data_IF_593872314463
#
_entry.id   IF_593872314463
#
_cell.length_a   1.000
_cell.length_b   1.000
_cell.length_c   1.000
_cell.angle_alpha   90.00
_cell.angle_beta   90.00
_cell.angle_gamma   90.00
#
_symmetry.space_group_name_H-M   'P 1'
#
loop_
_entity.id
_entity.type
_entity.pdbx_description
1 polymer ?
#
# COMPACT_ATOMS: atom_id res chain seq x y z
N UNK A 1 8.44 -11.75 20.99
CA UNK A 1 9.17 -10.55 20.56
C UNK A 1 8.12 -9.77 19.77
N UNK A 2 7.33 -8.62 20.16
CA UNK A 2 6.41 -7.95 19.31
C UNK A 2 7.13 -6.47 18.95
N UNK A 3 7.05 -6.83 17.42
CA UNK A 3 7.88 -6.08 17.32
C UNK A 3 7.85 -3.57 17.52
N UNK A 4 8.00 -3.02 18.00
CA UNK A 4 7.99 -2.17 18.80
C UNK A 4 7.37 -0.91 17.26
N UNK A 5 8.02 -1.24 16.35
CA UNK A 5 8.21 -0.82 14.87
C UNK A 5 6.40 -0.84 14.64
N UNK A 6 5.68 -1.63 14.43
CA UNK A 6 3.95 -1.88 14.92
C UNK A 6 3.07 -0.45 15.03
N UNK A 7 3.48 -0.36 16.42
CA UNK A 7 2.99 0.17 16.93
C UNK A 7 2.61 2.03 16.60
N UNK A 8 4.10 2.67 16.36
CA UNK A 8 4.30 3.71 15.64
C UNK A 8 3.20 4.03 14.52
N UNK A 9 4.05 2.86 13.48
CA UNK A 9 2.94 2.87 12.36
C UNK A 9 1.17 2.64 12.27
N UNK A 10 0.97 2.05 13.12
CA UNK A 10 -0.62 2.02 13.09
C UNK A 10 -0.90 3.47 13.62
N UNK A 11 -0.18 3.91 15.04
CA UNK A 11 -0.66 5.54 15.42
C UNK A 11 -0.58 6.32 14.29
N UNK A 12 0.50 6.47 13.33
CA UNK A 12 0.53 7.18 12.15
C UNK A 12 -0.81 7.42 11.40
N UNK A 13 -1.27 5.75 10.68
CA UNK A 13 -2.37 5.82 9.83
C UNK A 13 -3.20 6.30 10.53
N UNK A 14 -3.75 5.93 11.98
CA UNK A 14 -5.17 5.88 12.58
C UNK A 14 -4.48 7.95 12.89
N UNK A 15 -3.98 8.58 13.10
CA UNK A 15 -3.44 10.10 12.93
C UNK A 15 -4.31 10.82 11.67
N UNK A 16 -4.05 9.99 10.86
CA UNK A 16 -4.02 10.18 8.86
C UNK A 16 -5.47 10.39 8.93
N UNK A 17 -6.10 8.94 8.85
CA UNK A 17 -7.58 8.60 8.93
C UNK A 17 -8.72 9.73 9.73
N UNK A 18 -8.56 10.20 10.87
CA UNK A 18 -8.90 10.77 12.05
C UNK A 18 -8.70 12.63 10.98
N UNK A 19 -7.80 12.67 10.42
CA UNK A 19 -7.46 14.40 9.72
C UNK A 19 -8.09 13.80 8.15
N UNK A 20 -8.54 13.15 7.80
CA UNK A 20 -9.52 12.64 6.24
C UNK A 20 -10.82 12.74 6.71
N UNK A 21 -10.81 12.17 8.07
CA UNK A 21 -12.48 12.44 8.43
C UNK A 21 -13.08 13.76 8.80
N UNK A 22 -12.03 14.22 9.47
CA UNK A 22 -12.07 15.94 9.23
C UNK A 22 -12.40 16.88 8.33
N UNK A 23 -12.15 16.32 7.37
CA UNK A 23 -12.16 16.34 5.48
C UNK A 23 -13.40 16.46 5.34
N UNK A 24 -13.96 15.12 5.43
CA UNK A 24 -15.09 14.63 4.93
C UNK A 24 -14.51 13.83 3.77
N UNK A 25 -13.29 13.13 4.05
CA UNK A 25 -13.04 12.14 3.18
C UNK A 25 -13.29 10.94 3.23
N UNK A 26 -13.96 10.37 2.02
CA UNK A 26 -14.75 9.13 2.43
C UNK A 26 -14.07 7.62 2.05
N UNK A 27 -12.58 7.91 1.29
CA UNK A 27 -12.28 6.82 1.23
C UNK A 27 -10.44 7.06 1.19
N UNK A 28 -9.84 6.07 1.36
CA UNK A 28 -8.28 6.36 1.64
C UNK A 28 -7.76 5.27 1.40
N UNK A 29 -6.35 5.04 1.00
CA UNK A 29 -5.46 3.96 0.74
C UNK A 29 -3.94 4.12 1.43
N UNK A 30 -3.13 3.16 1.70
CA UNK A 30 -1.80 3.07 2.20
C UNK A 30 -0.92 2.76 1.28
N UNK A 31 0.17 3.55 0.54
CA UNK A 31 0.95 3.09 -0.09
C UNK A 31 2.39 2.94 0.77
N UNK A 32 3.10 1.92 0.91
CA UNK A 32 4.97 1.71 1.90
C UNK A 32 5.57 2.72 0.43
N UNK A 33 6.65 3.44 1.63
CA UNK A 33 7.83 3.69 1.05
C UNK A 33 8.57 3.28 -0.24
N UNK A 34 8.84 2.21 0.20
CA UNK A 34 9.80 1.11 -0.36
C UNK A 34 9.11 0.37 -1.49
N UNK A 35 7.98 0.54 -1.87
CA UNK A 35 7.65 -0.06 -3.08
C UNK A 35 8.03 0.68 -4.82
N UNK A 36 8.79 0.64 -4.95
CA UNK A 36 9.49 1.91 -6.45
C UNK A 36 9.00 1.30 -7.36
N UNK A 37 8.60 -0.40 -7.46
CA UNK A 37 8.12 -1.26 -8.82
C UNK A 37 6.15 -0.59 -8.70
N UNK A 38 5.87 -0.12 -8.17
CA UNK A 38 4.18 0.30 -8.38
C UNK A 38 4.11 1.13 -9.16
N UNK A 39 3.39 0.72 -10.21
CA UNK A 39 2.47 1.19 -10.99
C UNK A 39 1.08 2.65 -11.11
N UNK A 40 1.39 3.33 -11.49
CA UNK A 40 0.05 4.62 -12.20
C UNK A 40 -1.38 3.86 -11.99
N UNK A 41 -1.53 2.28 -12.91
CA UNK A 41 -2.79 1.53 -13.27
C UNK A 41 -3.01 1.05 -12.05
N UNK A 42 -1.90 0.12 -11.07
CA UNK A 42 -2.09 -0.20 -9.96
C UNK A 42 -2.92 0.38 -8.73
N UNK A 43 -2.46 1.82 -8.75
CA UNK A 43 -2.89 2.81 -8.12
C UNK A 43 -4.35 3.34 -8.39
N UNK A 44 -4.71 3.36 -9.67
CA UNK A 44 -6.18 3.67 -9.92
C UNK A 44 -7.00 2.33 -9.89
N UNK A 45 -6.55 1.36 -9.81
CA UNK A 45 -6.91 0.23 -9.50
C UNK A 45 -7.40 0.00 -8.19
N UNK A 46 -6.90 0.14 -7.43
CA UNK A 46 -7.28 0.41 -5.51
C UNK A 46 -7.73 1.33 -5.25
N UNK A 47 -7.66 2.56 -6.00
CA UNK A 47 -8.37 3.64 -5.83
C UNK A 47 -10.27 3.21 -6.51
N UNK A 48 -9.90 2.64 -7.60
CA UNK A 48 -11.57 2.31 -8.23
C UNK A 48 -12.27 1.22 -7.36
N UNK A 49 -11.53 0.58 -6.90
CA UNK A 49 -12.25 -1.00 -5.73
C UNK A 49 -12.93 -0.02 -4.33
N UNK A 50 -12.65 0.90 -3.98
CA UNK A 50 -13.26 1.48 -2.96
C UNK A 50 -14.19 2.66 -2.97
N UNK A 51 -14.55 2.67 -4.33
CA UNK A 51 -15.33 3.55 -4.85
C UNK A 51 -16.56 3.48 -4.56
N UNK A 52 -17.22 2.33 -3.83
CA UNK A 52 -18.76 2.22 -3.05
C UNK A 52 -18.38 2.05 -2.25
N UNK A 53 -19.10 2.75 -0.91
CA UNK A 53 -19.52 2.39 0.73
C UNK A 53 -19.74 0.99 0.97
N UNK A 54 -18.96 0.95 2.04
CA UNK A 54 -18.85 -0.47 2.59
C UNK A 54 -17.69 -1.69 1.99
N UNK A 55 -16.46 -0.95 0.86
CA UNK A 55 -15.50 -1.27 0.36
C UNK A 55 -14.10 -1.61 1.27
N UNK A 56 -13.55 -2.20 0.96
CA UNK A 56 -12.71 -3.03 1.43
C UNK A 56 -11.26 -3.70 0.87
N UNK A 57 -10.11 -3.34 0.18
CA UNK A 57 -9.04 -3.77 -0.54
C UNK A 57 -8.09 -3.84 0.36
N UNK A 58 -7.33 -4.95 0.03
CA UNK A 58 -6.19 -5.51 0.55
C UNK A 58 -5.18 -6.03 -0.33
N UNK A 59 -4.26 -5.26 -0.41
CA UNK A 59 -3.17 -5.29 -1.57
C UNK A 59 -2.06 -6.12 -0.47
N UNK A 60 -1.92 -7.85 -0.78
CA UNK A 60 -1.12 -8.49 -0.11
C UNK A 60 0.53 -8.51 -0.86
N UNK A 61 1.70 -8.69 0.07
CA UNK A 61 2.80 -8.36 -0.01
C UNK A 61 3.27 -9.24 -0.88
N UNK A 62 4.58 -9.66 -1.34
CA UNK A 62 4.79 -10.24 -3.15
C UNK A 62 5.09 -11.76 -2.06
N UNK A 63 5.28 -11.81 -0.41
CA UNK A 63 5.97 -13.13 -0.06
C UNK A 63 4.30 -14.00 0.12
N UNK A 64 3.12 -13.04 0.37
CA UNK A 64 1.91 -13.81 0.25
C UNK A 64 1.61 -13.67 1.75
N UNK A 65 2.58 -13.37 3.10
CA UNK A 65 2.32 -13.56 4.57
C UNK A 65 1.56 -11.98 5.43
N UNK A 66 2.36 -11.06 4.06
CA UNK A 66 1.73 -9.29 4.99
C UNK A 66 0.90 -8.64 4.28
N UNK A 67 0.75 -7.70 4.55
CA UNK A 67 -0.25 -6.80 3.88
C UNK A 67 0.59 -5.31 3.38
N UNK A 68 0.70 -5.52 2.09
CA UNK A 68 1.53 -4.06 1.53
C UNK A 68 0.75 -2.58 1.57
N UNK A 69 -0.51 -3.33 1.17
CA UNK A 69 -1.69 -1.92 0.84
C UNK A 69 -3.24 -2.15 1.74
N UNK A 70 -3.53 -1.60 2.05
CA UNK A 70 -5.21 -1.29 2.53
C UNK A 70 -5.42 -0.46 1.91
N UNK A 71 -7.25 -0.54 1.64
CA UNK A 71 -8.05 0.51 1.04
C UNK A 71 -9.24 0.25 1.75
N UNK A 72 -10.07 1.40 2.25
CA UNK A 72 -11.02 1.16 2.68
C UNK A 72 -12.09 2.67 2.71
N UNK A 73 -13.44 2.32 2.21
CA UNK A 73 -14.16 3.24 2.36
C UNK A 73 -15.62 2.82 3.16
N UNK A 74 -16.17 3.66 4.16
CA UNK A 74 -15.92 4.90 4.83
C UNK A 74 -13.91 4.30 5.29
N UNK A 75 -14.18 5.33 6.07
CA UNK A 75 -12.46 5.25 6.89
C UNK A 75 -12.72 4.40 8.29
N UNK A 76 -13.83 4.53 9.19
CA UNK A 76 -13.84 4.05 9.69
C UNK A 76 -14.34 2.27 9.71
N UNK A 77 -14.71 1.74 8.90
CA UNK A 77 -14.73 0.48 8.37
C UNK A 77 -13.71 -0.73 9.21
N UNK A 78 -12.27 -0.21 9.11
CA UNK A 78 -11.57 -1.19 10.19
C UNK A 78 -10.63 -0.42 10.29
N UNK A 79 -10.30 -0.70 11.97
CA UNK A 79 -9.18 -0.29 12.14
C UNK A 79 -7.98 -0.82 11.42
N UNK A 80 -7.02 0.28 10.73
CA UNK A 80 -5.32 -0.49 10.71
C UNK A 80 -4.92 -0.75 11.31
N UNK A 81 -4.21 -2.30 10.94
CA UNK A 81 -3.40 -3.28 11.80
C UNK A 81 -2.78 -3.82 10.61
N UNK A 82 -1.54 -3.27 10.77
CA UNK A 82 -0.39 -3.14 9.85
C UNK A 82 0.72 -4.18 10.87
N UNK A 83 1.39 -4.80 10.31
CA UNK A 83 2.10 -5.93 11.10
C UNK A 83 2.28 -7.07 10.93
N UNK A 84 3.34 -8.36 11.25
CA UNK A 84 3.63 -9.62 10.56
C UNK A 84 2.40 -10.28 11.08
N UNK A 85 1.44 -10.88 10.06
CA UNK A 85 0.16 -12.31 10.38
C UNK A 85 -0.64 -10.95 10.39
N UNK A 86 -1.16 -9.71 9.80
CA UNK A 86 -2.02 -9.02 10.20
C UNK A 86 -3.40 -9.38 8.98
N UNK A 87 -2.73 -9.89 7.87
CA UNK A 87 -3.45 -9.52 7.08
C UNK A 87 -4.80 -10.73 6.77
N UNK A 88 -4.45 -11.91 7.85
CA UNK A 88 -6.17 -12.96 8.13
C UNK A 88 -7.27 -11.88 8.69
N UNK A 89 -6.55 -11.15 9.61
CA UNK A 89 -7.32 -10.12 10.67
C UNK A 89 -8.22 -9.66 10.13
N UNK A 90 -7.71 -8.84 9.00
CA UNK A 90 -8.31 -7.84 8.00
C UNK A 90 -9.69 -9.08 7.34
N UNK A 91 -9.13 -9.75 6.87
CA UNK A 91 -10.31 -11.02 5.94
C UNK A 91 -10.86 -11.11 6.74
N UNK A 92 -10.76 -11.75 7.81
CA UNK A 92 -11.67 -12.16 8.85
C UNK A 92 -12.92 -11.39 9.59
N UNK A 93 -12.00 -9.86 10.21
CA UNK A 93 -13.02 -8.88 10.43
C UNK A 93 -14.00 -8.29 8.98
N UNK A 94 -13.38 -8.08 7.79
CA UNK A 94 -14.11 -7.78 7.15
C UNK A 94 -15.30 -8.66 6.30
N UNK A 95 -15.55 -10.04 6.84
CA UNK A 95 -16.00 -11.17 6.21
C UNK A 95 -17.29 -10.86 7.64
N UNK A 96 -17.01 -11.20 8.90
CA UNK A 96 -17.59 -10.57 9.97
C UNK A 96 -18.58 -9.29 9.80
N UNK A 97 -18.32 -8.08 8.84
CA UNK A 97 -18.71 -7.28 8.81
C UNK A 97 -19.14 -6.72 7.78
N UNK A 98 -19.64 -7.90 6.93
CA UNK A 98 -20.64 -8.27 5.64
C UNK A 98 -19.84 -7.18 4.80
N UNK A 99 -18.62 -6.65 4.32
CA UNK A 99 -18.03 -5.54 3.72
C UNK A 99 -17.86 -6.04 2.13
N UNK A 100 -17.69 -5.33 1.38
CA UNK A 100 -17.28 -6.04 0.10
C UNK A 100 -15.78 -5.62 -0.20
N UNK A 101 -14.79 -6.83 0.03
CA UNK A 101 -13.95 -7.66 0.37
C UNK A 101 -13.31 -7.90 -0.97
N UNK A 102 -12.06 -6.81 -1.41
CA UNK A 102 -11.58 -7.39 -2.53
C UNK A 102 -10.08 -7.36 -1.80
N UNK A 103 -9.03 -8.41 -2.80
CA UNK A 103 -7.97 -8.99 -2.52
C UNK A 103 -7.22 -8.39 -4.03
N UNK A 104 -6.64 -7.83 -3.76
CA UNK A 104 -5.59 -7.60 -5.40
C UNK A 104 -4.13 -7.72 -5.30
N UNK A 105 -3.86 -8.89 -5.92
CA UNK A 105 -2.30 -9.13 -6.40
C UNK A 105 -1.47 -8.39 -6.85
N UNK A 106 -1.33 -7.49 -6.82
CA UNK A 106 -0.48 -6.29 -7.69
C UNK A 106 0.93 -6.76 -7.83
N UNK A 107 1.90 -6.97 -8.49
CA UNK A 107 3.33 -7.24 -8.67
C UNK A 107 4.34 -6.00 -8.28
N UNK A 108 3.62 -5.12 -8.39
CA UNK A 108 4.55 -3.70 -8.38
C UNK A 108 4.37 -3.36 -6.93
N UNK A 109 2.59 -2.85 -6.64
CA UNK A 109 2.00 -2.28 -5.25
C UNK A 109 2.78 -3.72 -4.12
N UNK A 110 2.51 -4.75 -4.74
CA UNK A 110 2.79 -5.73 -3.07
C UNK A 110 4.47 -6.19 -3.18
N UNK A 111 5.15 -5.44 -4.18
CA UNK A 111 6.84 -5.76 -4.15
C UNK A 111 7.21 -4.80 -2.92
N UNK A 112 7.78 -4.87 -1.80
CA UNK A 112 8.27 -3.85 -0.99
C UNK A 112 9.79 -4.68 -0.59
N UNK A 113 10.56 -3.62 -0.66
CA UNK A 113 12.37 -4.17 -0.83
C UNK A 113 12.75 -3.81 0.58
N UNK A 114 12.76 -5.36 0.80
CA UNK A 114 13.57 -5.68 2.52
C UNK A 114 15.26 -5.97 2.28
N UNK A 115 14.87 -6.80 1.26
CA UNK A 115 16.24 -7.74 1.52
C UNK A 115 17.21 -7.47 -0.10
N UNK A 116 18.67 -7.66 0.17
CA UNK A 116 19.05 -7.51 -0.89
C UNK A 116 19.09 -8.35 -1.85
N UNK A 117 18.22 -9.57 -2.04
CA UNK A 117 17.47 -10.32 -3.13
C UNK A 117 16.54 -9.52 -3.54
N UNK A 118 15.93 -7.98 -3.27
CA UNK A 118 14.35 -7.66 -3.64
C UNK A 118 15.43 -6.89 -4.52
N UNK A 119 16.73 -6.39 -3.94
CA UNK A 119 16.92 -5.02 -4.90
C UNK A 119 17.97 -5.96 -6.40
N UNK A 120 18.22 -7.21 -6.15
CA UNK A 120 18.59 -8.07 -7.49
C UNK A 120 17.41 -7.80 -8.27
N UNK A 121 16.22 -8.37 -7.97
CA UNK A 121 15.39 -8.73 -8.44
C UNK A 121 14.79 -7.05 -9.12
N UNK A 122 14.39 -6.40 -8.60
CA UNK A 122 14.38 -5.22 -8.83
C UNK A 122 15.35 -4.60 -9.83
N UNK A 123 16.82 -4.41 -9.56
CA UNK A 123 17.72 -4.28 -10.92
C UNK A 123 17.31 -5.07 -12.21
N UNK A 124 17.03 -6.23 -12.35
CA UNK A 124 16.77 -6.88 -12.88
C UNK A 124 15.25 -6.83 -13.97
N UNK A 125 14.69 -5.87 -13.61
CA UNK A 125 13.51 -5.15 -14.19
C UNK A 125 13.71 -4.17 -15.40
N UNK A 126 12.92 -4.25 -16.51
CA UNK A 126 12.93 -3.54 -17.59
C UNK A 126 12.46 -1.87 -17.20
N UNK A 127 11.14 -1.86 -16.10
CA UNK A 127 10.79 -0.99 -16.35
C UNK A 127 11.55 0.31 -15.90
N UNK A 128 11.80 1.15 -16.31
CA UNK A 128 12.17 2.95 -15.47
C UNK A 128 11.73 2.87 -14.67
N UNK A 129 12.21 3.32 -13.18
CA UNK A 129 12.12 4.05 -12.59
C UNK A 129 13.41 4.72 -11.85
N UNK A 130 13.50 5.60 -10.63
CA UNK A 130 14.10 6.50 -10.59
C UNK A 130 15.20 5.42 -9.30
N UNK A 131 14.66 4.28 -8.47
CA UNK A 131 14.89 2.99 -7.98
C UNK A 131 16.18 2.19 -9.01
N UNK A 132 15.20 1.64 -10.38
CA UNK A 132 16.00 1.68 -10.93
C UNK A 132 17.54 2.27 -11.71
N UNK A 133 17.21 3.54 -11.99
CA UNK A 133 18.16 3.99 -12.33
C UNK A 133 19.85 4.03 -11.54
N UNK A 134 19.45 4.45 -10.19
CA UNK A 134 20.19 4.49 -8.79
C UNK A 134 21.35 3.04 -8.91
N UNK A 135 20.34 1.87 -9.15
CA UNK A 135 20.68 0.23 -8.96
C UNK A 135 21.46 0.14 -10.07
N UNK A 136 21.36 0.80 -11.41
CA UNK A 136 22.36 0.74 -12.62
C UNK A 136 23.65 1.21 -12.21
N UNK A 137 23.50 2.61 -12.07
CA UNK A 137 24.69 3.70 -11.67
C UNK A 137 25.56 3.27 -10.71
N UNK A 138 25.09 2.16 -9.76
CA UNK A 138 26.37 1.42 -8.70
C UNK A 138 26.63 0.21 -8.88
N UNK A 139 26.25 -0.17 -10.78
CA UNK A 139 26.49 -1.37 -11.61
C UNK A 139 25.92 -2.89 -10.25
N UNK A 140 25.19 -2.82 -9.46
CA UNK A 140 24.63 -3.95 -9.00
C UNK A 140 24.93 -5.09 -8.99
N UNK A 141 24.39 -5.59 -10.22
CA UNK A 141 24.09 -6.57 -11.15
C UNK A 141 25.35 -7.16 -11.44
N UNK A 142 26.74 -6.34 -11.63
CA UNK A 142 28.51 -6.65 -11.75
C UNK A 142 28.88 -6.65 -10.39
N UNK A 143 28.52 -6.01 -9.59
CA UNK A 143 29.33 -6.53 -8.03
C UNK A 143 28.61 -7.79 -7.31
N UNK A 144 29.77 -8.60 -7.99
CA UNK A 144 29.98 -10.14 -7.43
C UNK A 144 30.73 -10.44 -6.88
N UNK A 145 30.50 -9.30 -5.14
CA UNK A 145 31.08 -9.56 -3.93
C UNK A 145 30.15 -9.44 -2.73
N UNK A 146 30.88 -10.61 -2.15
CA UNK A 146 29.46 -11.12 -1.05
C UNK A 146 29.17 -9.87 0.39
N UNK A 147 27.67 -9.43 0.00
CA UNK A 147 27.07 -8.94 0.61
C UNK A 147 26.78 -9.34 1.85
N UNK A 148 28.02 -9.38 2.80
CA UNK A 148 27.93 -9.83 4.01
C UNK A 148 26.98 -9.00 4.92
N UNK A 149 25.76 -9.83 5.38
CA UNK A 149 24.77 -9.54 5.97
C UNK A 149 24.69 -8.02 7.19
N UNK A 150 23.62 -6.96 6.50
CA UNK A 150 23.53 -6.02 6.89
C UNK A 150 22.58 -5.64 7.41
N UNK A 151 23.14 -5.73 9.31
CA UNK A 151 22.38 -5.56 10.40
C UNK A 151 20.94 -4.52 10.05
N UNK A 152 19.78 -4.51 10.10
CA UNK A 152 18.61 -4.05 10.03
C UNK A 152 18.70 -2.64 10.55
N UNK A 153 18.18 -1.58 10.10
CA UNK A 153 17.80 -0.50 10.51
C UNK A 153 16.45 -0.15 10.33
N UNK A 154 15.27 0.14 10.65
CA UNK A 154 14.20 0.53 10.47
C UNK A 154 14.27 1.75 9.65
N UNK A 155 14.11 2.08 8.30
CA UNK A 155 13.67 3.67 8.12
C UNK A 155 11.71 3.05 7.18
N UNK A 156 11.01 2.78 7.60
CA UNK A 156 9.51 2.57 7.40
C UNK A 156 9.14 4.10 7.12
N UNK A 157 9.14 4.58 5.79
CA UNK A 157 8.60 6.03 5.30
C UNK A 157 7.23 5.76 4.58
N UNK A 158 6.14 5.34 5.21
CA UNK A 158 4.95 5.14 4.14
C UNK A 158 4.49 6.58 4.27
N UNK A 159 3.49 6.81 2.83
CA UNK A 159 3.04 7.62 2.46
C UNK A 159 1.87 7.82 2.01
N UNK A 160 0.76 8.34 2.78
CA UNK A 160 -0.14 8.51 3.09
C UNK A 160 -1.30 9.36 1.73
N UNK A 161 -2.01 8.58 1.09
CA UNK A 161 -2.34 9.16 -0.60
C UNK A 161 -3.82 9.83 -0.33
N UNK A 162 -4.56 11.31 -0.28
CA UNK A 162 -5.71 11.48 -0.10
C UNK A 162 -6.43 11.10 -1.48
N UNK A 163 -7.64 10.59 -1.58
CA UNK A 163 -8.53 10.76 -2.80
C UNK A 163 -9.66 11.62 -2.19
N UNK A 164 -10.29 12.65 -3.32
CA UNK A 164 -11.22 13.36 -2.84
C UNK A 164 -12.03 12.76 -3.84
N UNK A 165 -13.60 12.07 -3.60
CA UNK A 165 -14.77 11.66 -4.36
C UNK A 165 -14.99 12.79 -5.31
N UNK A 166 -14.59 12.28 -6.87
CA UNK A 166 -15.09 13.22 -7.64
C UNK A 166 -16.64 12.80 -7.98
N UNK A 167 -17.21 13.75 -7.03
CA UNK A 167 -18.76 13.42 -7.26
C UNK A 167 -19.12 13.75 -8.68
N UNK A 168 -20.03 12.67 -9.18
CA UNK A 168 -19.88 13.18 -10.77
C UNK A 168 -21.35 14.10 -10.59
N UNK A 169 -20.70 15.75 -10.88
CA UNK A 169 -21.90 16.64 -11.24
C UNK A 169 -22.09 16.25 -12.87
N UNK A 170 -23.17 15.52 -13.29
CA UNK A 170 -23.77 15.61 -14.65
C UNK A 170 -25.36 14.92 -14.24
N UNK A 171 -25.60 15.83 -13.51
CA UNK A 171 -27.22 15.69 -13.43
C UNK A 171 -28.09 16.88 -13.74
N UNK A 172 -28.69 16.81 -14.80
CA UNK A 172 -30.37 17.38 -15.29
C UNK A 172 -29.77 18.47 -15.80
N UNK A 173 -30.62 19.39 -17.12
CA UNK A 173 -31.68 20.67 -16.83
C UNK A 173 -30.71 21.81 -17.80
N UNK A 174 -31.36 21.50 -19.35
CA UNK A 174 -32.31 22.07 -19.63
C UNK A 174 -32.91 22.03 -21.03
N UNK A 175 -34.19 22.41 -21.29
CA UNK A 175 -35.09 21.87 -22.05
C UNK A 175 -34.79 23.33 -22.79
N UNK A 176 -34.95 23.04 -24.13
CA UNK A 176 -35.99 23.71 -25.16
C UNK A 176 -35.59 23.22 -26.54
#
# INVERSE_FOLDING_TARGET
MVDQDDAGLNDAIAKGLKEFERREVTGAFTIPGDIPAVTSAEIAGVINSIQTFGSVTIVPSHDGHGTNGLAMSPLTLLSPQFGHSRKHAHIILARKMNLRLQVMPLSGYGFDIDTPADLRWMAGLTSPSKTKSYLDEINLLKTQGSISECRSTPIGIVWMMVVHSILNTSGLGDLS
#
